data_IF_533359808333
#
_entry.id   IF_533359808333
#
_cell.length_a   1.000
_cell.length_b   1.000
_cell.length_c   1.000
_cell.angle_alpha   90.00
_cell.angle_beta   90.00
_cell.angle_gamma   90.00
#
_symmetry.space_group_name_H-M   'P 1'
#
loop_
_entity.id
_entity.type
_entity.pdbx_description
1 polymer ?
#
# COMPACT_ATOMS: atom_id res chain seq x y z
N UNK A 1 0.85 7.73 1.04
CA UNK A 1 1.71 6.82 1.49
C UNK A 1 0.96 5.59 0.13
N UNK A 2 2.51 5.02 0.13
CA UNK A 2 1.73 3.75 -1.09
C UNK A 2 1.44 2.74 -0.14
N UNK A 3 0.16 2.59 -1.47
CA UNK A 3 -1.04 0.98 -1.10
C UNK A 3 -0.37 -0.26 -0.45
N UNK A 4 0.75 -0.67 -0.99
CA UNK A 4 1.74 -1.64 -0.61
C UNK A 4 2.20 -1.44 1.06
N UNK A 5 2.15 -0.12 1.26
CA UNK A 5 2.35 -0.07 2.48
C UNK A 5 1.43 0.06 3.98
N UNK A 6 0.67 0.35 2.97
CA UNK A 6 -1.22 0.64 3.69
C UNK A 6 -1.50 -0.92 3.96
N UNK A 7 -1.43 -2.01 3.49
CA UNK A 7 -1.88 -2.74 3.01
C UNK A 7 -0.74 -3.86 4.14
N UNK A 8 0.94 -3.83 3.95
CA UNK A 8 1.85 -4.43 5.11
C UNK A 8 0.78 -3.34 6.43
N UNK A 9 0.52 -2.13 7.02
CA UNK A 9 0.37 -2.07 8.11
C UNK A 9 -1.09 -2.17 8.61
N UNK A 10 -1.97 -2.82 7.52
CA UNK A 10 -3.18 -3.01 7.90
C UNK A 10 -3.06 -4.68 8.47
N UNK A 11 -1.56 -5.46 8.01
CA UNK A 11 -1.41 -6.55 8.67
C UNK A 11 -1.05 -6.48 9.83
N UNK A 12 -0.90 -6.05 10.85
CA UNK A 12 -0.04 -6.10 11.71
C UNK A 12 -1.02 -6.29 12.64
N UNK A 13 -0.84 -7.47 13.66
CA UNK A 13 -1.65 -7.69 14.59
C UNK A 13 -2.10 -7.13 15.92
N UNK A 14 -2.67 -6.42 16.52
CA UNK A 14 -3.00 -6.00 18.09
C UNK A 14 -2.51 -6.73 18.86
N UNK A 15 -1.85 -6.47 19.85
CA UNK A 15 -1.73 -6.92 21.02
C UNK A 15 -3.05 -7.55 22.09
N UNK A 16 -3.79 -6.46 21.77
CA UNK A 16 -4.98 -6.52 22.90
C UNK A 16 -6.32 -7.68 22.26
N UNK A 17 -6.69 -8.44 22.70
CA UNK A 17 -7.61 -9.40 22.31
C UNK A 17 -9.13 -8.51 22.01
N UNK A 18 -9.60 -7.54 22.83
CA UNK A 18 -11.21 -7.25 22.33
C UNK A 18 -10.50 -6.17 21.13
N UNK A 19 -9.64 -5.34 21.00
CA UNK A 19 -9.45 -4.67 19.65
C UNK A 19 -9.13 -4.96 18.18
N UNK A 20 -8.64 -7.08 18.27
CA UNK A 20 -8.60 -7.67 17.11
C UNK A 20 -9.52 -7.34 15.97
N UNK A 21 -11.15 -7.11 15.95
CA UNK A 21 -12.25 -7.17 15.50
C UNK A 21 -12.12 -5.76 14.57
N UNK A 22 -11.62 -4.49 15.61
CA UNK A 22 -11.72 -3.17 14.78
C UNK A 22 -10.69 -2.77 13.81
N UNK A 23 -10.09 -3.58 13.45
CA UNK A 23 -9.17 -3.24 11.98
C UNK A 23 -9.86 -3.99 10.57
N UNK A 24 -9.67 -2.82 9.52
CA UNK A 24 -10.39 -3.68 8.52
C UNK A 24 -8.47 -3.99 7.37
N UNK A 25 -8.63 -5.24 7.51
CA UNK A 25 -7.44 -5.44 7.00
C UNK A 25 -7.62 -5.46 5.07
N UNK A 26 -5.98 -4.81 4.64
CA UNK A 26 -6.44 -4.43 3.42
C UNK A 26 -5.57 -6.23 2.43
N UNK A 27 -6.55 -6.66 1.63
CA UNK A 27 -6.17 -7.95 1.30
C UNK A 27 -5.43 -7.54 -0.58
N UNK A 28 -4.27 -7.97 -0.65
CA UNK A 28 -4.37 -7.31 -1.60
C UNK A 28 -3.95 -8.53 -2.93
N UNK A 29 -4.92 -8.70 -3.82
CA UNK A 29 -4.68 -9.54 -5.39
C UNK A 29 -3.67 -9.62 -5.79
N UNK A 30 -3.92 -11.30 -6.08
CA UNK A 30 -3.02 -12.01 -7.07
C UNK A 30 -1.62 -12.12 -6.21
N UNK A 31 -0.96 -13.26 -6.60
CA UNK A 31 0.46 -13.67 -6.58
C UNK A 31 1.44 -12.48 -6.58
N UNK A 32 2.73 -12.96 -6.38
CA UNK A 32 3.77 -12.33 -6.33
C UNK A 32 4.25 -12.43 -7.20
N UNK A 33 4.81 -11.53 -8.32
CA UNK A 33 5.15 -11.77 -9.51
C UNK A 33 6.67 -12.02 -10.05
N UNK A 34 6.88 -12.58 -10.54
CA UNK A 34 8.30 -13.19 -10.93
C UNK A 34 9.07 -12.03 -11.17
N UNK A 35 10.38 -11.77 -10.45
CA UNK A 35 11.55 -11.15 -10.99
C UNK A 35 12.26 -10.57 -11.79
N UNK A 36 12.06 -12.16 -12.73
CA UNK A 36 12.68 -12.07 -13.97
C UNK A 36 12.18 -11.48 -15.00
N UNK A 37 10.62 -10.83 -14.78
CA UNK A 37 9.85 -10.70 -15.95
C UNK A 37 8.93 -9.13 -15.32
N UNK A 38 9.44 -8.42 -14.96
CA UNK A 38 8.33 -7.60 -13.89
C UNK A 38 7.65 -6.49 -15.13
N UNK A 39 6.25 -6.30 -14.05
CA UNK A 39 5.37 -5.73 -14.79
C UNK A 39 6.53 -4.18 -15.19
N UNK A 40 6.05 -3.91 -16.12
CA UNK A 40 6.32 -2.44 -16.75
C UNK A 40 5.81 -1.39 -15.67
N UNK A 41 6.93 0.10 -15.92
CA UNK A 41 6.35 0.99 -15.40
C UNK A 41 5.99 0.74 -13.35
N UNK A 42 5.19 0.42 -13.03
CA UNK A 42 4.83 0.64 -11.74
C UNK A 42 4.82 -1.65 -11.48
N UNK A 43 6.01 -1.37 -10.69
CA UNK A 43 6.12 -3.35 -10.65
C UNK A 43 5.02 -3.82 -9.44
N UNK A 44 4.49 -2.62 -8.98
CA UNK A 44 3.26 -3.24 -7.84
C UNK A 44 1.78 -3.46 -8.19
N UNK A 45 1.81 -2.51 -9.90
CA UNK A 45 0.45 -2.68 -10.27
C UNK A 45 -0.23 -3.41 -10.17
N UNK A 46 -0.39 -4.77 -10.59
CA UNK A 46 -0.46 -6.39 -10.46
C UNK A 46 -1.20 -6.30 -9.31
N UNK A 47 -0.99 -5.72 -8.28
CA UNK A 47 -1.56 -6.46 -7.04
C UNK A 47 -2.00 -5.35 -6.47
N UNK A 48 -1.89 -4.22 -6.42
CA UNK A 48 -2.44 -2.67 -6.28
C UNK A 48 -3.92 -2.97 -6.59
N UNK A 49 -4.92 -2.55 -5.76
CA UNK A 49 -6.22 -2.41 -5.68
C UNK A 49 -6.77 -1.41 -6.21
N UNK A 50 -5.80 -0.18 -6.53
CA UNK A 50 -5.59 1.20 -6.29
C UNK A 50 -4.94 0.92 -7.91
N UNK A 51 -5.36 -0.05 -8.46
CA UNK A 51 -3.95 0.12 -10.07
C UNK A 51 -5.08 0.96 -11.19
N UNK A 52 -4.10 1.85 -11.74
CA UNK A 52 -5.09 2.25 -13.20
C UNK A 52 -3.99 2.00 -14.41
N UNK A 53 -4.47 2.62 -15.58
CA UNK A 53 -3.49 2.53 -16.94
C UNK A 53 -2.10 3.51 -16.97
N UNK A 54 -2.56 4.54 -15.97
CA UNK A 54 -1.29 5.49 -15.82
C UNK A 54 0.31 4.22 -14.83
N UNK A 55 -0.57 3.24 -14.26
CA UNK A 55 0.74 2.33 -13.62
C UNK A 55 1.00 1.45 -14.61
N UNK A 56 1.07 0.76 -15.77
CA UNK A 56 1.31 0.59 -16.63
C UNK A 56 2.17 0.73 -17.41
N UNK A 57 1.35 2.10 -17.73
CA UNK A 57 2.45 3.58 -18.52
C UNK A 57 3.79 3.56 -18.26
N UNK A 58 3.42 4.68 -16.94
CA UNK A 58 4.15 5.24 -16.66
C UNK A 58 4.91 5.04 -15.40
N UNK A 59 6.42 5.21 -15.34
CA UNK A 59 7.06 5.05 -14.14
C UNK A 59 6.65 6.21 -13.10
N UNK A 60 6.35 5.65 -11.71
CA UNK A 60 5.99 6.63 -10.69
C UNK A 60 7.22 7.59 -10.21
N UNK A 61 7.29 8.70 -10.27
CA UNK A 61 8.49 9.46 -9.36
C UNK A 61 8.33 9.38 -8.01
N UNK A 62 9.39 9.32 -7.54
CA UNK A 62 9.88 9.41 -5.72
C UNK A 62 9.41 10.62 -5.52
N UNK A 63 8.52 10.52 -4.87
CA UNK A 63 8.27 12.13 -4.11
C UNK A 63 7.98 12.01 -2.55
N UNK A 64 7.96 13.09 -1.65
CA UNK A 64 8.10 13.54 -0.31
C UNK A 64 6.38 13.56 -0.50
N UNK A 65 5.96 12.50 0.96
CA UNK A 65 4.52 12.84 1.05
C UNK A 65 4.30 13.87 2.08
N UNK A 66 3.16 14.41 1.87
CA UNK A 66 2.94 15.71 3.18
C UNK A 66 2.18 14.83 4.37
N UNK A 67 1.58 13.81 4.08
CA UNK A 67 0.88 13.62 5.58
C UNK A 67 1.42 11.64 6.22
N UNK A 68 2.33 11.87 5.49
CA UNK A 68 3.15 10.90 6.32
C UNK A 68 4.66 10.31 6.18
N UNK A 69 5.22 9.87 7.56
CA UNK A 69 6.60 9.80 7.58
C UNK A 69 7.44 9.20 6.44
N UNK A 70 7.53 9.88 4.97
CA UNK A 70 9.30 9.48 3.78
C UNK A 70 8.07 10.09 2.51
N UNK A 71 9.39 9.08 1.43
CA UNK A 71 8.67 9.51 0.04
C UNK A 71 8.31 8.08 -0.36
N UNK A 72 7.37 8.17 -1.44
CA UNK A 72 6.96 7.01 -2.31
C UNK A 72 6.82 7.10 -3.73
N UNK A 73 7.19 6.28 -4.04
CA UNK A 73 6.62 6.33 -5.51
C UNK A 73 5.59 6.03 -6.19
N UNK A 74 4.63 6.44 -6.15
CA UNK A 74 2.98 6.70 -6.20
C UNK A 74 2.53 7.41 -7.03
N UNK A 75 1.75 7.06 -8.09
CA UNK A 75 0.68 7.84 -9.02
C UNK A 75 -1.04 8.04 -7.96
N UNK A 76 -0.95 7.41 -7.19
CA UNK A 76 -2.49 7.14 -6.64
C UNK A 76 -2.02 7.44 -4.86
N UNK A 77 -0.80 8.01 -4.33
CA UNK A 77 -0.73 8.19 -2.86
C UNK A 77 -2.09 8.38 -1.99
N UNK A 78 -1.99 7.75 -0.62
CA UNK A 78 -3.31 8.29 0.54
C UNK A 78 -2.05 8.13 1.62
N UNK A 79 -2.81 9.09 2.55
CA UNK A 79 -2.41 9.03 3.93
C UNK A 79 -2.07 7.67 4.51
N UNK A 80 -1.64 7.37 5.43
CA UNK A 80 -1.81 5.70 6.23
C UNK A 80 -2.59 6.51 7.30
N UNK A 81 -3.96 6.13 7.40
CA UNK A 81 -4.93 6.30 8.79
C UNK A 81 -3.57 5.14 9.37
N UNK A 82 -3.32 6.10 10.18
CA UNK A 82 -2.71 5.11 11.77
C UNK A 82 -4.00 4.87 12.34
N UNK A 83 -3.42 3.49 13.41
CA UNK A 83 -4.19 3.11 14.00
C UNK A 83 -4.32 4.24 15.42
N UNK A 84 -6.06 4.26 14.94
CA UNK A 84 -6.33 5.54 16.54
C UNK A 84 -5.89 4.82 17.26
N UNK A 85 -5.90 5.97 18.41
CA UNK A 85 -5.53 5.51 19.63
C UNK A 85 -6.67 4.48 20.28
N UNK A 86 -6.40 3.07 20.53
CA UNK A 86 -7.31 2.36 21.41
C UNK A 86 -7.84 3.47 22.49
N UNK A 87 -9.30 4.15 22.79
CA UNK A 87 -9.69 4.74 24.28
C UNK A 87 -10.26 3.87 25.11
#
# INVERSE_FOLDING_TARGET
SHPYTQALVSAVPIPEPVHRGERTRILLPGDVPSPIDPPSACRFRTRCWKAQDLCASQTPRLERRLAGSGQSACHFPEPIRAPGPAS
#
